data_IF_148976170581
#
_entry.id   IF_148976170581
#
_cell.length_a   1.000
_cell.length_b   1.000
_cell.length_c   1.000
_cell.angle_alpha   90.00
_cell.angle_beta   90.00
_cell.angle_gamma   90.00
#
_symmetry.space_group_name_H-M   'P 1'
#
loop_
_entity.id
_entity.type
_entity.pdbx_description
1 polymer ?
#
# COMPACT_ATOMS: atom_id res chain seq x y z
N UNK A 1 -11.54 52.21 -18.13
CA UNK A 1 -11.19 50.88 -18.67
C UNK A 1 -9.85 50.58 -17.96
N UNK A 2 -9.60 48.92 -17.63
CA UNK A 2 -8.76 48.03 -17.41
C UNK A 2 -7.99 48.24 -16.24
N UNK A 3 -8.33 48.16 -15.04
CA UNK A 3 -7.60 47.27 -14.27
C UNK A 3 -7.22 46.27 -13.90
N UNK A 4 -6.29 44.90 -14.52
CA UNK A 4 -5.75 43.82 -14.63
C UNK A 4 -5.78 43.04 -13.46
N UNK A 5 -6.22 42.30 -12.87
CA UNK A 5 -6.15 40.91 -12.18
C UNK A 5 -5.47 39.80 -12.23
N UNK A 6 -4.57 39.36 -11.36
CA UNK A 6 -3.73 38.22 -11.01
C UNK A 6 -3.82 37.13 -11.88
N UNK A 7 -3.49 36.38 -12.62
CA UNK A 7 -3.50 34.95 -12.99
C UNK A 7 -3.34 34.05 -11.97
N UNK A 8 -4.14 33.19 -11.88
CA UNK A 8 -4.39 31.95 -10.58
C UNK A 8 -3.25 30.99 -11.15
N UNK A 9 -2.02 30.96 -10.01
CA UNK A 9 -1.57 30.57 -10.26
C UNK A 9 -1.90 28.26 -9.95
N UNK A 10 -1.79 27.44 -10.86
CA UNK A 10 -2.01 26.06 -11.04
C UNK A 10 -0.98 25.68 -9.99
N UNK A 11 -1.32 25.40 -8.61
CA UNK A 11 -0.55 24.29 -7.96
C UNK A 11 -0.89 22.92 -8.67
N UNK A 12 0.59 22.74 -9.74
CA UNK A 12 0.87 21.58 -9.82
C UNK A 12 1.22 20.66 -8.59
N UNK A 13 1.06 19.43 -7.87
CA UNK A 13 1.40 18.47 -7.23
C UNK A 13 2.38 17.61 -7.97
N UNK A 14 3.45 18.54 -7.87
CA UNK A 14 4.77 17.39 -8.04
C UNK A 14 5.13 16.28 -7.25
N UNK A 15 4.86 15.02 -7.31
CA UNK A 15 5.51 13.91 -6.43
C UNK A 15 6.81 13.75 -7.35
N UNK A 16 7.83 14.50 -6.69
CA UNK A 16 9.51 13.96 -6.90
C UNK A 16 9.90 13.04 -6.18
N UNK A 17 10.17 11.75 -6.48
CA UNK A 17 11.01 10.68 -6.64
C UNK A 17 11.32 9.54 -6.90
N UNK A 18 12.13 9.10 -7.67
CA UNK A 18 12.71 7.87 -8.89
C UNK A 18 12.80 6.75 -8.05
N UNK A 19 12.75 7.34 -6.61
CA UNK A 19 12.86 5.51 -5.72
C UNK A 19 12.44 5.06 -5.00
N UNK A 20 10.62 5.28 -5.33
CA UNK A 20 9.25 4.69 -4.89
C UNK A 20 8.77 3.34 -5.09
N UNK A 21 8.79 3.04 -6.66
CA UNK A 21 8.71 1.81 -7.20
C UNK A 21 8.89 1.24 -7.10
N UNK A 22 10.04 0.72 -6.25
CA UNK A 22 10.69 -0.52 -5.89
C UNK A 22 10.62 -0.69 -4.49
N UNK A 23 9.83 0.29 -3.89
CA UNK A 23 9.58 0.28 -2.37
C UNK A 23 8.35 -0.15 -2.17
N UNK A 24 7.36 0.26 -3.05
CA UNK A 24 5.99 -0.84 -3.20
C UNK A 24 5.65 -1.63 -2.90
N UNK A 25 7.12 -2.62 -3.26
CA UNK A 25 7.00 -4.10 -3.40
C UNK A 25 7.16 -4.69 -2.14
N UNK A 26 8.65 -3.56 -1.93
CA UNK A 26 9.04 -4.22 -0.22
C UNK A 26 7.81 -3.78 0.72
N UNK A 27 7.08 -3.48 1.08
CA UNK A 27 6.26 -2.62 1.98
C UNK A 27 4.85 -3.49 1.57
N UNK A 28 4.71 -4.41 0.46
CA UNK A 28 3.91 -5.77 0.78
C UNK A 28 4.69 -6.42 1.72
N UNK A 29 5.75 -7.06 1.09
CA UNK A 29 5.86 -8.39 1.65
C UNK A 29 6.71 -8.40 3.09
N UNK A 30 7.03 -7.30 3.93
CA UNK A 30 7.39 -7.51 5.28
C UNK A 30 6.68 -7.51 6.27
N UNK A 31 5.33 -7.58 6.13
CA UNK A 31 3.75 -8.20 7.41
C UNK A 31 3.21 -9.06 7.61
N UNK A 32 3.77 -10.15 6.24
CA UNK A 32 2.73 -11.05 6.11
C UNK A 32 3.44 -12.78 6.22
N UNK A 33 4.44 -12.40 6.80
CA UNK A 33 5.26 -13.75 7.24
C UNK A 33 3.80 -15.13 7.92
N UNK A 34 2.76 -14.51 8.46
CA UNK A 34 2.14 -15.46 9.45
C UNK A 34 1.25 -16.17 8.69
N UNK A 35 0.68 -15.76 7.50
CA UNK A 35 0.24 -16.70 6.11
C UNK A 35 0.75 -17.98 5.57
N UNK A 36 2.34 -18.06 5.32
CA UNK A 36 3.12 -18.92 4.79
C UNK A 36 3.24 -19.89 6.22
N UNK A 37 3.08 -20.48 7.50
CA UNK A 37 2.83 -21.06 7.87
C UNK A 37 1.83 -21.65 8.05
N UNK A 38 0.54 -21.35 8.21
CA UNK A 38 -0.71 -21.54 7.96
C UNK A 38 -0.95 -22.48 6.55
N UNK A 39 -0.19 -22.71 5.46
CA UNK A 39 -0.33 -23.52 4.40
C UNK A 39 0.66 -24.07 3.79
N UNK A 40 1.39 -24.48 4.93
CA UNK A 40 2.56 -25.30 5.13
C UNK A 40 1.86 -26.71 5.51
N UNK A 41 1.92 -28.12 4.54
CA UNK A 41 1.70 -28.97 3.97
C UNK A 41 2.69 -29.72 5.48
N UNK A 42 1.85 -30.75 6.76
CA UNK A 42 2.52 -31.39 7.22
C UNK A 42 2.40 -33.40 6.74
N UNK A 43 2.97 -33.31 5.93
CA UNK A 43 2.81 -35.08 5.42
C UNK A 43 4.29 -34.98 4.77
N UNK A 44 5.47 -35.10 4.91
CA UNK A 44 6.32 -35.85 4.61
C UNK A 44 7.22 -36.18 5.69
N UNK A 45 7.74 -37.32 6.15
CA UNK A 45 8.23 -38.47 6.30
C UNK A 45 7.88 -39.49 6.98
N UNK A 46 8.46 -40.69 6.67
CA UNK A 46 8.90 -41.75 7.00
C UNK A 46 8.19 -43.08 7.96
N UNK A 47 8.20 -44.20 7.48
CA UNK A 47 7.46 -45.17 8.01
C UNK A 47 8.64 -46.05 8.77
N UNK A 48 8.12 -46.96 10.41
CA UNK A 48 8.45 -48.27 10.05
C UNK A 48 7.28 -49.22 10.39
N UNK A 49 7.62 -50.48 10.11
CA UNK A 49 6.57 -51.32 10.20
C UNK A 49 6.88 -52.27 11.40
N UNK A 50 5.68 -53.68 11.76
CA UNK A 50 5.97 -54.80 12.60
C UNK A 50 5.79 -54.17 14.23
N UNK A 51 4.81 -55.14 14.96
CA UNK A 51 3.81 -56.28 14.53
C UNK A 51 2.72 -56.39 15.54
N UNK A 52 2.08 -57.25 15.88
CA UNK A 52 1.27 -58.27 16.28
C UNK A 52 0.92 -58.20 18.15
N UNK A 53 -0.41 -58.05 18.46
CA UNK A 53 -1.39 -58.94 19.03
C UNK A 53 -2.15 -58.77 19.76
N UNK A 54 -3.48 -59.87 19.76
CA UNK A 54 -4.53 -60.35 20.45
C UNK A 54 -5.39 -59.60 21.55
N UNK A 55 -7.18 -59.80 20.88
CA UNK A 55 -8.08 -60.19 21.08
C UNK A 55 -8.54 -60.14 22.64
N UNK A 56 -9.78 -59.83 22.34
CA UNK A 56 -11.08 -60.41 23.39
C UNK A 56 -12.01 -59.35 24.12
N UNK A 57 -13.47 -60.17 24.35
CA UNK A 57 -14.30 -58.76 23.83
C UNK A 57 -15.33 -58.86 25.67
N UNK A 58 -16.39 -57.94 25.60
CA UNK A 58 -17.56 -57.47 25.82
C UNK A 58 -17.21 -57.13 27.45
N UNK A 59 -18.01 -56.42 28.16
CA UNK A 59 -19.10 -56.17 29.26
C UNK A 59 -20.27 -54.62 28.76
N UNK A 60 -21.03 -55.14 29.30
CA UNK A 60 -22.24 -54.51 29.02
C UNK A 60 -22.50 -53.50 30.24
N UNK A 61 -22.38 -52.35 30.34
CA UNK A 61 -23.25 -51.56 31.79
C UNK A 61 -23.75 -50.28 31.23
N UNK A 62 -25.21 -50.06 31.91
CA UNK A 62 -26.28 -49.41 31.20
C UNK A 62 -25.89 -48.28 32.82
N UNK A 63 -26.40 -46.65 32.08
CA UNK A 63 -26.59 -45.91 33.09
C UNK A 63 -27.11 -45.04 32.55
N UNK A 64 -28.42 -44.92 32.93
CA UNK A 64 -29.51 -43.46 33.07
C UNK A 64 -29.06 -42.19 33.38
N UNK A 65 -29.39 -41.12 32.47
CA UNK A 65 -30.59 -40.12 32.57
C UNK A 65 -29.84 -38.68 31.82
N UNK A 66 -30.80 -37.81 31.39
CA UNK A 66 -32.37 -37.34 31.61
C UNK A 66 -33.26 -36.98 30.44
N UNK A 67 -34.08 -37.12 30.66
CA UNK A 67 -35.29 -36.52 29.85
C UNK A 67 -35.38 -35.01 29.99
N UNK A 68 -35.09 -34.85 28.37
CA UNK A 68 -35.96 -33.61 27.78
C UNK A 68 -37.79 -33.49 27.91
N UNK A 69 -38.15 -32.07 28.36
CA UNK A 69 -38.96 -31.71 28.30
C UNK A 69 -39.78 -31.51 26.91
N UNK A 70 -40.86 -32.32 26.95
CA UNK A 70 -41.71 -32.47 25.10
C UNK A 70 -42.28 -30.89 24.90
N UNK A 71 -41.79 -31.06 23.35
CA UNK A 71 -42.08 -29.54 23.06
C UNK A 71 -43.71 -29.11 22.79
N UNK A 72 -43.93 -27.89 23.71
CA UNK A 72 -45.15 -27.50 23.48
C UNK A 72 -45.90 -27.13 22.15
N UNK A 73 -46.62 -27.71 21.32
CA UNK A 73 -47.19 -27.50 20.31
C UNK A 73 -47.74 -26.22 20.15
N UNK A 74 -48.11 -25.24 19.49
CA UNK A 74 -48.55 -23.91 19.13
C UNK A 74 -50.01 -23.98 19.41
N UNK A 75 -50.71 -23.46 19.61
CA UNK A 75 -52.14 -23.33 20.22
C UNK A 75 -52.77 -23.23 18.47
N UNK A 76 -53.75 -24.10 18.02
CA UNK A 76 -54.86 -23.25 17.07
C UNK A 76 -55.07 -22.33 17.30
N UNK A 77 -54.99 -21.36 15.81
CA UNK A 77 -55.42 -19.99 15.80
C UNK A 77 -54.34 -19.38 15.71
N UNK A 78 -53.00 -19.44 16.38
CA UNK A 78 -51.41 -18.24 15.89
C UNK A 78 -51.44 -17.92 14.08
N UNK A 79 -51.74 -16.65 13.79
CA UNK A 79 -51.95 -16.25 12.42
C UNK A 79 -50.26 -16.94 11.43
N UNK A 80 -50.43 -17.99 10.91
CA UNK A 80 -49.54 -18.83 10.29
C UNK A 80 -49.74 -18.70 8.64
N UNK A 81 -49.13 -17.59 8.40
CA UNK A 81 -49.20 -16.78 6.86
C UNK A 81 -47.84 -17.47 6.38
N UNK A 82 -47.25 -18.47 5.83
CA UNK A 82 -46.12 -18.92 4.66
C UNK A 82 -46.89 -18.11 3.77
N UNK A 83 -46.66 -16.78 3.57
CA UNK A 83 -45.64 -16.21 2.23
C UNK A 83 -44.35 -15.78 2.59
N UNK A 84 -43.69 -16.22 2.10
CA UNK A 84 -42.19 -16.46 2.05
C UNK A 84 -42.46 -15.38 0.43
N UNK A 85 -42.67 -13.87 0.94
CA UNK A 85 -41.79 -13.08 -0.18
C UNK A 85 -40.25 -13.12 -0.14
N UNK A 86 -39.85 -13.30 -1.76
CA UNK A 86 -38.39 -13.21 -2.36
C UNK A 86 -37.86 -11.69 -1.98
N UNK A 87 -37.17 -11.11 -2.10
CA UNK A 87 -36.58 -10.02 -2.11
C UNK A 87 -37.02 -9.03 -0.42
N UNK A 88 -35.80 -9.24 -0.06
CA UNK A 88 -36.04 -8.41 1.43
C UNK A 88 -34.30 -8.01 0.59
N UNK A 89 -34.16 -6.88 0.49
CA UNK A 89 -33.52 -5.81 -0.10
C UNK A 89 -31.82 -5.35 -0.11
N UNK A 90 -31.43 -6.10 1.14
CA UNK A 90 -30.07 -6.59 1.76
C UNK A 90 -29.71 -7.64 1.83
N UNK A 91 -29.52 -8.38 0.57
CA UNK A 91 -28.32 -9.60 0.35
C UNK A 91 -27.91 -10.08 -1.36
N UNK A 92 -27.62 -8.96 -1.69
CA UNK A 92 -26.28 -8.88 -2.99
C UNK A 92 -25.36 -9.86 -3.06
N UNK A 93 -25.46 -10.17 -1.78
CA UNK A 93 -24.13 -11.38 -1.73
C UNK A 93 -24.49 -12.43 -2.01
N UNK A 94 -23.90 -13.19 -3.03
CA UNK A 94 -23.98 -14.50 -3.43
C UNK A 94 -23.23 -15.00 -2.46
N UNK A 95 -23.82 -16.59 -2.90
CA UNK A 95 -22.68 -17.13 -1.74
C UNK A 95 -21.78 -17.96 -2.13
N UNK A 96 -21.51 -17.80 -3.18
CA UNK A 96 -20.18 -18.25 -4.21
C UNK A 96 -20.05 -17.31 -4.94
N UNK A 97 -18.67 -16.64 -4.84
CA UNK A 97 -18.01 -15.92 -5.91
C UNK A 97 -17.13 -16.55 -6.54
N UNK A 98 -17.19 -16.46 -8.18
CA UNK A 98 -16.79 -16.86 -8.85
C UNK A 98 -17.27 -18.13 -9.67
N UNK A 99 -18.90 -18.52 -9.57
CA UNK A 99 -19.72 -19.34 -10.21
C UNK A 99 -20.13 -18.90 -11.80
N UNK A 100 -20.35 -19.63 -12.71
CA UNK A 100 -20.95 -19.07 -13.79
C UNK A 100 -22.56 -18.35 -13.46
N UNK A 101 -22.90 -17.31 -14.21
CA UNK A 101 -24.53 -16.94 -13.87
C UNK A 101 -25.34 -18.08 -14.27
N UNK A 102 -26.98 -18.62 -13.82
CA UNK A 102 -27.51 -18.94 -14.18
C UNK A 102 -28.35 -18.19 -14.31
N UNK A 103 -28.98 -18.24 -16.41
CA UNK A 103 -30.28 -17.81 -17.03
C UNK A 103 -31.36 -18.01 -16.49
N UNK A 104 -32.02 -16.95 -15.51
CA UNK A 104 -33.44 -17.37 -15.09
C UNK A 104 -34.33 -17.25 -16.38
N UNK A 105 -34.60 -18.60 -16.82
CA UNK A 105 -35.80 -18.31 -18.19
C UNK A 105 -36.95 -18.19 -17.46
N UNK A 106 -37.56 -17.06 -17.79
CA UNK A 106 -39.25 -16.66 -17.50
C UNK A 106 -40.23 -17.35 -18.54
N UNK A 107 -40.71 -18.22 -17.84
CA UNK A 107 -41.57 -18.98 -18.26
C UNK A 107 -42.84 -18.83 -17.79
N UNK A 108 -44.30 -18.31 -18.22
CA UNK A 108 -45.28 -18.62 -17.46
C UNK A 108 -45.95 -17.56 -17.74
N UNK A 109 -46.50 -16.38 -18.33
CA UNK A 109 -47.69 -15.41 -18.46
C UNK A 109 -49.07 -16.32 -18.12
N UNK A 110 -49.50 -16.44 -17.18
CA UNK A 110 -51.38 -16.89 -17.17
C UNK A 110 -51.69 -15.45 -16.39
N UNK A 111 -52.28 -15.12 -17.40
CA UNK A 111 -53.78 -13.90 -17.80
C UNK A 111 -54.88 -14.74 -16.72
N UNK A 112 -54.80 -14.32 -15.49
CA UNK A 112 -56.49 -14.39 -15.06
C UNK A 112 -56.98 -13.74 -14.58
N UNK A 113 -57.92 -12.86 -15.66
CA UNK A 113 -59.04 -11.90 -15.29
C UNK A 113 -59.55 -11.79 -14.22
N UNK A 114 -60.08 -10.48 -13.66
CA UNK A 114 -60.82 -10.65 -12.42
C UNK A 114 -61.70 -9.03 -12.44
N UNK A 115 -62.86 -9.15 -13.38
CA UNK A 115 -63.99 -8.20 -13.05
C UNK A 115 -63.89 -7.32 -11.64
N UNK A 116 -63.87 -5.95 -11.90
CA UNK A 116 -63.99 -5.43 -10.24
C UNK A 116 -65.69 -5.03 -10.00
N UNK A 117 -65.97 -5.45 -9.04
CA UNK A 117 -67.68 -4.66 -8.78
C UNK A 117 -67.50 -3.57 -8.04
N UNK A 118 -68.53 -2.59 -8.40
CA UNK A 118 -68.63 -1.46 -7.70
C UNK A 118 -68.87 -1.15 -6.45
N UNK A 119 -67.90 -0.80 -5.02
CA UNK A 119 -68.62 -0.39 -4.00
C UNK A 119 -68.64 0.89 -3.48
N UNK A 120 -69.97 1.24 -3.39
CA UNK A 120 -70.32 3.05 -2.93
C UNK A 120 -70.19 2.53 -1.64
N UNK A 121 -69.42 3.32 -0.61
CA UNK A 121 -69.73 3.46 0.91
C UNK A 121 -70.94 3.95 1.16
N UNK A 122 -71.92 3.06 2.44
CA UNK A 122 -72.84 3.78 2.88
C UNK A 122 -72.37 5.01 3.89
N UNK A 123 -72.46 6.08 3.88
CA UNK A 123 -72.62 7.02 5.30
C UNK A 123 -73.22 6.75 6.25
N UNK A 124 -72.75 6.14 7.67
CA UNK A 124 -73.48 6.28 8.82
C UNK A 124 -72.41 6.48 9.38
N UNK A 125 -72.79 7.59 10.50
CA UNK A 125 -72.09 8.95 11.02
C UNK A 125 -72.02 7.84 12.58
N UNK A 126 -71.97 7.32 13.98
CA UNK A 126 -71.45 6.65 14.82
C UNK A 126 -70.59 7.60 15.44
N UNK A 127 -71.02 8.74 16.56
CA UNK A 127 -70.86 9.02 17.64
C UNK A 127 -69.67 8.44 18.45
N UNK A 128 -68.44 8.98 18.70
CA UNK A 128 -67.65 8.37 19.70
C UNK A 128 -66.68 7.05 19.38
N UNK A 129 -65.87 7.55 18.63
CA UNK A 129 -64.53 6.96 18.67
C UNK A 129 -63.27 7.62 18.72
N UNK A 130 -62.86 7.93 20.35
CA UNK A 130 -61.56 8.93 20.10
C UNK A 130 -60.79 8.54 18.73
N UNK A 131 -60.29 9.89 18.03
CA UNK A 131 -58.96 9.39 17.61
C UNK A 131 -57.42 9.70 18.03
N UNK A 132 -57.43 8.21 18.18
CA UNK A 132 -55.83 8.90 18.26
C UNK A 132 -54.47 9.48 17.77
N UNK A 133 -54.12 10.59 18.31
CA UNK A 133 -53.37 11.37 17.45
C UNK A 133 -52.46 10.95 16.84
N UNK A 134 -52.77 11.61 15.17
CA UNK A 134 -51.95 11.72 14.69
C UNK A 134 -50.39 11.46 14.96
N UNK A 135 -49.70 10.95 14.67
CA UNK A 135 -48.21 10.68 14.55
C UNK A 135 -47.87 11.66 13.53
N UNK A 136 -47.26 12.49 13.16
CA UNK A 136 -46.64 13.73 12.34
C UNK A 136 -45.80 12.74 11.25
N UNK A 137 -46.45 12.22 10.30
CA UNK A 137 -45.58 11.65 8.84
C UNK A 137 -45.03 12.64 8.41
N UNK A 138 -43.63 12.89 8.94
CA UNK A 138 -42.50 13.30 8.40
C UNK A 138 -43.02 13.60 6.58
N UNK A 139 -42.25 14.57 5.81
CA UNK A 139 -42.42 14.25 4.28
C UNK A 139 -41.60 12.97 3.99
N UNK A 140 -42.01 11.87 3.55
CA UNK A 140 -41.26 10.90 2.76
C UNK A 140 -40.37 11.98 1.65
N UNK A 141 -39.39 11.95 2.27
CA UNK A 141 -38.02 13.03 1.17
C UNK A 141 -37.57 11.91 0.04
N UNK A 142 -37.86 12.87 -1.51
CA UNK A 142 -37.42 11.94 -2.48
C UNK A 142 -36.48 11.01 -2.61
N UNK A 143 -36.22 9.82 -2.77
CA UNK A 143 -35.38 9.24 -3.29
C UNK A 143 -34.08 10.06 -3.12
N UNK A 144 -33.29 9.94 -2.23
CA UNK A 144 -32.02 10.54 -2.35
C UNK A 144 -30.97 9.23 -2.81
N UNK A 145 -30.73 9.42 -4.51
CA UNK A 145 -29.60 8.55 -4.72
C UNK A 145 -28.64 8.25 -4.00
N UNK A 146 -28.51 6.68 -3.44
CA UNK A 146 -26.89 6.43 -2.73
C UNK A 146 -25.89 6.71 -3.69
N UNK A 147 -24.92 7.72 -3.38
CA UNK A 147 -23.85 8.12 -4.23
C UNK A 147 -23.35 7.03 -3.59
N UNK A 148 -23.11 6.76 -2.58
CA UNK A 148 -21.93 5.37 -2.08
C UNK A 148 -22.35 3.85 -2.38
N UNK A 149 -23.30 4.08 -3.03
CA UNK A 149 -24.04 2.44 -3.84
C UNK A 149 -23.03 2.59 -5.23
N UNK A 150 -22.19 3.65 -5.65
CA UNK A 150 -22.17 3.56 -7.22
C UNK A 150 -21.38 1.51 -7.15
N UNK A 151 -21.30 1.11 -8.19
CA UNK A 151 -20.79 -0.17 -8.55
C UNK A 151 -19.69 0.87 -9.93
N UNK A 152 -18.47 0.71 -9.25
CA UNK A 152 -16.58 1.43 -9.94
C UNK A 152 -16.38 0.23 -11.31
N UNK A 153 -16.60 -0.95 -10.38
CA UNK A 153 -16.06 -2.00 -11.48
C UNK A 153 -16.61 -3.41 -11.26
N UNK A 154 -16.59 -4.30 -12.34
CA UNK A 154 -17.27 -5.95 -12.22
C UNK A 154 -16.46 -6.49 -12.61
N UNK A 155 -15.34 -7.52 -11.81
CA UNK A 155 -14.44 -8.37 -12.51
C UNK A 155 -15.10 -9.10 -12.26
N UNK A 156 -15.58 -10.20 -13.14
CA UNK A 156 -16.36 -11.70 -13.49
C UNK A 156 -17.40 -11.25 -12.51
N UNK A 157 -17.69 -12.08 -11.53
CA UNK A 157 -19.07 -12.41 -10.93
C UNK A 157 -18.89 -10.98 -9.89
N UNK A 158 -17.82 -10.71 -9.40
CA UNK A 158 -17.81 -9.83 -8.18
C UNK A 158 -17.74 -8.36 -8.68
N UNK A 159 -18.57 -7.46 -7.99
CA UNK A 159 -18.46 -6.38 -7.68
C UNK A 159 -18.06 -5.26 -7.37
N UNK A 160 -17.10 -4.44 -7.76
CA UNK A 160 -16.32 -2.99 -6.88
C UNK A 160 -17.06 -1.96 -6.87
N UNK A 161 -17.26 -1.88 -5.22
CA UNK A 161 -18.20 -0.36 -5.16
C UNK A 161 -17.36 0.55 -4.76
N UNK A 162 -17.49 1.56 -4.49
CA UNK A 162 -17.00 2.72 -4.41
C UNK A 162 -16.27 2.62 -2.82
N UNK A 163 -17.02 2.35 -1.82
CA UNK A 163 -16.85 2.04 -1.09
C UNK A 163 -15.62 0.98 -0.53
N UNK A 164 -15.40 0.17 -1.57
CA UNK A 164 -14.47 -0.96 -1.82
C UNK A 164 -12.99 -0.08 -2.05
N UNK A 165 -13.10 0.90 -2.97
CA UNK A 165 -11.69 1.71 -2.93
C UNK A 165 -11.00 2.55 -2.15
N UNK A 166 -12.04 3.43 -1.56
CA UNK A 166 -12.35 4.80 -0.58
C UNK A 166 -12.12 3.80 0.78
N UNK A 167 -10.95 3.61 1.43
CA UNK A 167 -10.15 3.26 2.89
C UNK A 167 -10.50 4.56 3.55
N UNK A 168 -10.55 4.02 4.54
CA UNK A 168 -11.45 5.04 5.58
C UNK A 168 -10.27 6.28 5.90
N UNK A 169 -9.22 6.16 5.57
CA UNK A 169 -8.24 7.39 5.36
C UNK A 169 -8.32 8.46 4.18
N UNK A 170 -8.90 7.73 3.09
CA UNK A 170 -9.16 8.45 1.97
C UNK A 170 -10.13 9.23 1.90
N UNK A 171 -11.31 8.37 2.92
CA UNK A 171 -12.73 9.20 2.94
C UNK A 171 -12.20 10.48 4.04
N UNK A 172 -11.79 10.21 5.05
CA UNK A 172 -11.06 11.13 6.30
C UNK A 172 -10.74 12.05 5.46
N UNK A 173 -9.13 12.09 4.99
CA UNK A 173 -9.02 12.86 3.95
C UNK A 173 -9.69 13.84 2.95
N UNK A 174 -10.79 13.36 2.12
CA UNK A 174 -12.03 13.79 1.08
C UNK A 174 -12.69 14.56 2.74
N UNK A 175 -13.05 14.41 3.71
CA UNK A 175 -13.92 15.29 4.59
C UNK A 175 -12.68 16.52 4.95
N UNK A 176 -11.26 16.63 4.62
CA UNK A 176 -10.42 17.59 5.57
C UNK A 176 -10.89 18.61 4.05
N UNK A 177 -10.56 18.01 2.69
CA UNK A 177 -10.03 18.76 1.55
C UNK A 177 -11.16 19.24 0.81
N UNK A 178 -12.33 18.36 0.88
CA UNK A 178 -13.40 18.98 0.17
C UNK A 178 -14.39 19.77 0.71
N UNK A 179 -14.40 20.74 2.11
CA UNK A 179 -14.88 21.79 2.25
C UNK A 179 -14.33 23.40 1.17
N UNK A 180 -15.44 23.70 0.53
CA UNK A 180 -15.80 24.44 -0.07
C UNK A 180 -15.82 24.49 -1.69
N UNK A 181 -15.86 23.50 -1.46
CA UNK A 181 -15.41 22.48 -3.22
C UNK A 181 -17.20 22.57 -3.63
N UNK A 182 -17.12 22.93 -5.04
CA UNK A 182 -18.64 22.24 -5.18
C UNK A 182 -18.84 21.09 -5.86
N UNK A 183 -20.08 20.36 -5.48
CA UNK A 183 -20.31 19.21 -5.36
C UNK A 183 -19.87 18.27 -6.99
N UNK A 184 -20.04 19.09 -8.12
CA UNK A 184 -19.00 18.45 -9.61
C UNK A 184 -17.63 18.57 -9.43
N UNK A 185 -16.98 19.87 -8.87
CA UNK A 185 -15.44 19.22 -8.41
C UNK A 185 -14.95 18.09 -7.39
N UNK A 186 -15.57 17.95 -6.34
CA UNK A 186 -15.47 16.62 -5.42
C UNK A 186 -16.12 15.63 -6.39
N UNK A 187 -16.44 15.34 -7.14
CA UNK A 187 -16.80 14.30 -8.09
C UNK A 187 -15.61 14.02 -9.00
N UNK A 188 -15.19 15.56 -9.79
CA UNK A 188 -14.27 14.70 -10.56
C UNK A 188 -12.71 14.43 -9.51
N UNK A 189 -12.79 15.19 -8.24
CA UNK A 189 -11.78 14.62 -7.81
C UNK A 189 -11.71 13.03 -7.22
N UNK A 190 -13.16 13.09 -6.88
CA UNK A 190 -13.40 11.16 -6.87
C UNK A 190 -12.88 10.31 -7.93
N UNK A 191 -13.30 10.38 -8.77
CA UNK A 191 -13.06 9.73 -10.25
C UNK A 191 -11.29 9.88 -10.13
N UNK A 192 -10.63 10.55 -10.48
CA UNK A 192 -9.05 10.93 -10.71
C UNK A 192 -8.64 9.58 -9.07
N UNK A 193 -8.89 9.40 -8.12
CA UNK A 193 -8.55 8.73 -7.22
C UNK A 193 -9.07 7.06 -7.59
N UNK A 194 -10.35 7.17 -7.83
CA UNK A 194 -10.77 5.74 -8.51
C UNK A 194 -10.03 5.47 -9.67
N UNK A 195 -9.28 6.25 -10.62
CA UNK A 195 -8.22 5.73 -11.93
C UNK A 195 -7.10 5.39 -11.30
N UNK A 196 -6.63 5.80 -10.11
CA UNK A 196 -5.20 5.37 -9.46
C UNK A 196 -5.82 3.86 -8.60
N UNK A 197 -6.77 4.02 -7.89
CA UNK A 197 -6.99 2.70 -6.71
C UNK A 197 -7.41 1.33 -8.01
N UNK A 198 -8.41 2.16 -8.45
CA UNK A 198 -8.97 0.95 -9.67
C UNK A 198 -8.35 0.03 -10.55
N UNK A 199 -6.89 0.11 -10.42
CA UNK A 199 -5.94 -0.58 -11.31
C UNK A 199 -5.64 -1.86 -10.18
N UNK A 200 -4.91 -1.05 -9.20
CA UNK A 200 -4.37 -2.04 -8.09
C UNK A 200 -5.93 -2.97 -7.73
N UNK A 201 -6.81 -2.91 -7.51
CA UNK A 201 -7.90 -3.30 -7.20
C UNK A 201 -8.62 -4.05 -8.08
N UNK A 202 -8.54 -3.87 -9.21
CA UNK A 202 -9.27 -4.82 -10.13
C UNK A 202 -8.07 -6.08 -10.48
N UNK A 203 -6.78 -5.61 -10.23
CA UNK A 203 -5.38 -6.67 -10.19
C UNK A 203 -5.55 -7.55 -8.77
N UNK A 204 -5.85 -7.07 -7.88
CA UNK A 204 -6.11 -7.77 -6.75
C UNK A 204 -7.25 -9.16 -6.44
N UNK A 205 -8.54 -8.00 -7.26
CA UNK A 205 -9.51 -9.14 -7.39
C UNK A 205 -9.61 -10.04 -8.39
N UNK A 206 -9.15 -10.07 -9.42
CA UNK A 206 -9.02 -10.74 -10.79
C UNK A 206 -8.31 -12.51 -9.78
N UNK A 207 -6.84 -11.97 -9.57
CA UNK A 207 -6.13 -13.11 -8.95
C UNK A 207 -7.15 -13.53 -7.52
N UNK A 208 -7.94 -12.98 -6.47
CA UNK A 208 -8.38 -13.35 -5.48
C UNK A 208 -9.73 -14.56 -6.60
N UNK A 209 -10.18 -13.58 -7.53
CA UNK A 209 -11.28 -14.81 -8.26
C UNK A 209 -11.00 -15.95 -8.46
N UNK A 210 -8.85 -16.25 -8.97
CA UNK A 210 -8.39 -17.31 -9.55
C UNK A 210 -8.53 -18.10 -8.29
N UNK A 211 -7.90 -17.42 -6.78
CA UNK A 211 -7.88 -17.97 -5.92
C UNK A 211 -8.88 -18.99 -5.41
N UNK A 212 -10.03 -18.38 -5.37
CA UNK A 212 -11.36 -19.29 -4.89
C UNK A 212 -11.71 -20.09 -5.89
N UNK A 213 -11.48 -20.50 -7.22
CA UNK A 213 -11.62 -21.00 -7.94
C UNK A 213 -10.90 -22.28 -7.73
N UNK A 214 -10.18 -22.19 -7.46
CA UNK A 214 -8.81 -23.03 -7.10
C UNK A 214 -8.59 -23.92 -5.87
N UNK A 215 -9.11 -23.00 -4.32
CA UNK A 215 -9.07 -23.79 -3.39
C UNK A 215 -10.50 -23.99 -3.38
N UNK A 216 -10.44 -25.51 -2.77
CA UNK A 216 -10.97 -26.19 -2.21
C UNK A 216 -12.11 -25.35 -1.18
N UNK A 217 -13.89 -25.32 -1.67
CA UNK A 217 -14.90 -24.57 -0.44
C UNK A 217 -14.65 -24.99 0.24
N UNK A 218 -14.71 -26.13 1.35
CA UNK A 218 -14.37 -26.36 2.65
C UNK A 218 -13.37 -25.85 3.15
N UNK A 219 -12.03 -25.44 2.60
CA UNK A 219 -10.72 -24.79 3.23
C UNK A 219 -11.40 -23.25 3.70
N UNK A 220 -11.95 -22.66 2.68
CA UNK A 220 -11.99 -21.09 2.24
C UNK A 220 -12.79 -20.69 3.43
N UNK A 221 -13.81 -20.85 4.49
CA UNK A 221 -14.34 -20.91 5.60
C UNK A 221 -13.42 -20.39 6.94
N UNK A 222 -12.16 -21.56 7.08
CA UNK A 222 -11.07 -22.30 7.54
C UNK A 222 -10.19 -20.35 7.60
N UNK A 223 -9.65 -20.61 6.58
CA UNK A 223 -8.83 -19.80 5.64
C UNK A 223 -9.00 -18.07 6.44
N UNK A 224 -10.57 -18.11 6.28
CA UNK A 224 -11.38 -16.45 6.27
C UNK A 224 -11.25 -16.32 8.05
N UNK A 225 -11.77 -17.22 8.32
CA UNK A 225 -11.62 -17.06 10.04
C UNK A 225 -10.10 -16.67 10.45
N UNK A 226 -9.12 -17.48 10.26
CA UNK A 226 -7.97 -17.34 10.58
C UNK A 226 -7.49 -15.79 10.56
N UNK A 227 -7.32 -15.24 9.02
CA UNK A 227 -7.36 -14.06 8.43
C UNK A 227 -8.17 -13.20 9.13
N UNK A 228 -9.43 -12.98 9.50
CA UNK A 228 -9.80 -12.18 9.99
C UNK A 228 -9.63 -12.07 11.67
N UNK A 229 -9.62 -13.20 12.53
CA UNK A 229 -8.45 -13.12 13.49
C UNK A 229 -7.19 -12.24 13.64
N UNK A 230 -6.49 -12.74 12.39
CA UNK A 230 -5.00 -11.73 12.43
C UNK A 230 -5.62 -10.48 12.22
N UNK A 231 -6.51 -9.87 11.38
CA UNK A 231 -6.86 -8.79 11.09
C UNK A 231 -7.43 -7.65 12.65
N UNK A 232 -7.96 -8.90 13.36
CA UNK A 232 -8.67 -8.22 14.78
C UNK A 232 -7.76 -7.94 15.73
N UNK A 233 -6.66 -8.57 15.37
CA UNK A 233 -5.68 -8.65 17.02
C UNK A 233 -4.38 -7.71 16.64
N UNK A 234 -3.87 -7.53 15.17
CA UNK A 234 -3.02 -6.61 14.69
C UNK A 234 -3.08 -5.37 13.89
N UNK A 235 -4.16 -5.71 12.77
CA UNK A 235 -4.93 -4.30 12.10
C UNK A 235 -5.73 -3.12 12.95
N UNK A 236 -7.05 -4.05 13.65
CA UNK A 236 -7.91 -3.41 13.91
C UNK A 236 -7.26 -2.28 15.00
N UNK A 237 -6.90 -2.50 16.16
CA UNK A 237 -6.02 -1.87 17.13
C UNK A 237 -5.59 -0.20 16.86
N UNK A 238 -4.60 -0.53 15.59
CA UNK A 238 -4.03 0.55 14.66
C UNK A 238 -5.27 1.69 14.15
N UNK A 239 -5.80 0.84 13.49
CA UNK A 239 -7.07 1.66 12.63
C UNK A 239 -8.10 2.43 13.85
N UNK A 240 -8.57 2.02 15.01
CA UNK A 240 -9.32 2.52 15.96
C UNK A 240 -8.22 3.30 17.03
N UNK A 241 -7.08 3.41 16.84
CA UNK A 241 -6.03 4.16 17.83
C UNK A 241 -6.10 5.58 16.32
N UNK A 242 -5.54 5.23 15.35
CA UNK A 242 -5.81 6.69 13.91
C UNK A 242 -6.88 6.51 13.85
N UNK A 243 -8.02 6.17 14.00
CA UNK A 243 -9.45 7.47 14.47
C UNK A 243 -9.86 7.97 15.53
N UNK A 244 -8.79 7.97 16.71
CA UNK A 244 -8.95 8.77 17.98
C UNK A 244 -10.11 8.00 18.62
N UNK A 245 -10.50 6.91 18.63
CA UNK A 245 -11.26 5.99 19.05
C UNK A 245 -10.78 5.10 20.21
N UNK A 246 -11.50 4.89 21.52
CA UNK A 246 -10.87 3.86 21.95
C UNK A 246 -11.65 2.69 22.14
N UNK A 247 -12.61 2.15 21.52
CA UNK A 247 -13.26 0.76 21.48
C UNK A 247 -13.48 0.33 19.87
N UNK A 248 -13.64 -0.97 19.94
CA UNK A 248 -13.85 -1.39 18.69
C UNK A 248 -15.46 -0.82 18.21
N UNK A 249 -16.45 -1.16 19.10
CA UNK A 249 -17.80 -0.76 19.02
C UNK A 249 -17.75 1.08 18.56
N UNK A 250 -17.04 1.66 19.15
CA UNK A 250 -17.06 3.62 18.92
C UNK A 250 -16.26 3.50 17.29
N UNK A 251 -15.06 2.68 17.11
CA UNK A 251 -14.90 2.30 16.00
C UNK A 251 -15.60 2.23 14.48
N UNK A 252 -16.79 0.92 15.02
CA UNK A 252 -17.61 0.84 14.11
C UNK A 252 -18.93 1.71 13.66
N UNK A 253 -19.35 2.42 14.79
CA UNK A 253 -20.27 3.48 15.09
C UNK A 253 -19.08 5.17 13.88
N UNK A 254 -18.14 5.00 14.35
CA UNK A 254 -17.27 6.01 13.71
C UNK A 254 -17.39 5.95 12.34
N UNK A 255 -17.37 4.71 11.75
CA UNK A 255 -16.98 3.74 10.38
C UNK A 255 -18.71 3.97 9.75
N UNK A 256 -19.72 3.89 10.73
CA UNK A 256 -21.42 3.61 9.95
C UNK A 256 -21.82 5.17 9.66
N UNK A 257 -21.14 6.19 10.41
CA UNK A 257 -21.30 7.78 10.09
C UNK A 257 -20.73 8.04 8.87
N UNK A 258 -20.22 7.28 8.03
CA UNK A 258 -19.22 8.06 6.82
C UNK A 258 -19.83 6.38 5.47
N UNK A 259 -20.31 6.09 6.23
CA UNK A 259 -21.17 4.98 5.05
C UNK A 259 -20.54 3.56 4.77
N UNK A 260 -19.31 3.59 6.38
CA UNK A 260 -18.65 1.97 5.78
C UNK A 260 -19.24 0.73 7.04
N UNK A 261 -18.61 -0.14 6.70
CA UNK A 261 -18.86 -1.01 8.03
C UNK A 261 -17.35 -1.77 8.20
N UNK A 262 -17.54 -1.84 9.52
CA UNK A 262 -16.15 -2.99 9.98
C UNK A 262 -16.49 -4.32 9.17
N UNK A 263 -17.33 -5.20 9.20
CA UNK A 263 -17.21 -6.40 8.17
C UNK A 263 -17.03 -5.95 6.84
N UNK A 264 -17.41 -4.93 6.07
CA UNK A 264 -16.80 -4.83 4.83
C UNK A 264 -15.45 -4.60 4.74
N UNK A 265 -14.91 -3.84 5.69
CA UNK A 265 -13.30 -3.75 5.98
C UNK A 265 -12.75 -5.09 6.16
N UNK A 266 -13.08 -5.98 6.99
CA UNK A 266 -12.75 -7.29 7.29
C UNK A 266 -12.67 -7.84 5.94
N UNK A 267 -13.42 -7.83 5.06
CA UNK A 267 -13.71 -9.05 3.86
C UNK A 267 -12.83 -7.94 2.79
N UNK A 268 -12.64 -6.92 2.76
CA UNK A 268 -11.82 -6.62 1.82
C UNK A 268 -10.29 -6.61 2.12
N UNK A 269 -10.08 -6.73 3.68
CA UNK A 269 -8.86 -6.87 4.23
C UNK A 269 -8.35 -8.64 3.38
N UNK A 270 -9.46 -9.78 4.21
CA UNK A 270 -9.42 -10.74 3.28
C UNK A 270 -8.60 -10.76 2.03
N UNK A 271 -9.88 -10.30 1.04
CA UNK A 271 -9.73 -10.55 -0.22
C UNK A 271 -8.45 -9.99 -0.33
N UNK A 272 -7.64 -9.24 -0.35
CA UNK A 272 -6.37 -8.17 -0.35
C UNK A 272 -5.23 -9.28 0.10
N UNK A 273 -6.09 -10.30 1.36
CA UNK A 273 -4.39 -10.81 2.18
C UNK A 273 -4.58 -11.77 0.80
N UNK A 274 -5.83 -13.02 0.98
CA UNK A 274 -5.82 -14.00 0.04
C UNK A 274 -5.06 -13.91 -1.43
N UNK A 275 -5.19 -12.28 -2.02
CA UNK A 275 -4.97 -12.03 -3.56
C UNK A 275 -3.02 -12.53 -2.92
N UNK A 276 -2.95 -11.64 -2.29
CA UNK A 276 -1.13 -11.37 -1.99
C UNK A 276 -0.48 -12.67 -1.86
N UNK A 277 -1.08 -13.43 -0.43
CA UNK A 277 -0.54 -15.05 -0.68
C UNK A 277 -0.60 -16.14 -2.03
N UNK A 278 -1.53 -15.76 -2.57
CA UNK A 278 -1.78 -16.75 -3.96
C UNK A 278 -0.92 -15.66 -5.05
N UNK A 279 -0.63 -14.56 -5.44
CA UNK A 279 0.52 -14.03 -5.67
C UNK A 279 1.66 -14.78 -5.67
N UNK A 280 2.01 -14.64 -4.01
CA UNK A 280 3.47 -15.17 -3.61
C UNK A 280 3.63 -16.94 -3.95
N UNK A 281 2.67 -17.48 -4.20
CA UNK A 281 2.65 -19.24 -4.22
C UNK A 281 2.81 -19.11 -5.73
N UNK A 282 2.04 -18.09 -6.63
CA UNK A 282 2.01 -18.56 -8.06
C UNK A 282 3.31 -17.96 -8.99
N UNK A 283 3.67 -16.80 -8.08
CA UNK A 283 5.09 -16.31 -8.58
C UNK A 283 6.85 -15.83 -8.47
N UNK A 284 6.17 -16.73 -7.05
CA UNK A 284 7.74 -17.19 -6.47
C UNK A 284 7.89 -18.72 -6.47
N UNK A 285 8.17 -18.59 -7.80
CA UNK A 285 8.80 -20.32 -8.59
C UNK A 285 10.93 -19.91 -8.16
N UNK A 286 11.08 -20.12 -7.35
CA UNK A 286 12.96 -19.90 -7.19
C UNK A 286 13.43 -20.53 -8.64
N UNK A 287 13.65 -19.62 -9.51
CA UNK A 287 14.52 -20.32 -10.89
C UNK A 287 15.98 -19.91 -10.79
N UNK A 288 16.70 -20.89 -10.62
CA UNK A 288 18.34 -20.15 -10.40
C UNK A 288 18.37 -19.47 -11.44
N UNK A 289 19.38 -18.39 -10.94
CA UNK A 289 19.55 -17.70 -11.81
C UNK A 289 21.10 -17.72 -12.70
N UNK A 290 21.13 -17.92 -14.07
CA UNK A 290 22.48 -18.52 -14.08
C UNK A 290 23.46 -17.80 -13.78
N UNK A 291 25.03 -18.24 -14.01
CA UNK A 291 25.91 -17.34 -13.41
C UNK A 291 26.33 -16.40 -14.63
N UNK A 292 26.35 -16.79 -16.29
CA UNK A 292 26.61 -16.03 -17.22
C UNK A 292 25.45 -15.22 -17.26
N UNK A 293 24.42 -15.16 -17.39
CA UNK A 293 23.15 -13.85 -17.40
C UNK A 293 24.20 -13.02 -15.88
N UNK A 294 24.39 -13.30 -14.89
CA UNK A 294 25.16 -11.92 -14.09
C UNK A 294 26.23 -11.60 -14.58
N UNK A 295 27.02 -12.35 -15.22
CA UNK A 295 28.36 -11.76 -15.79
C UNK A 295 27.94 -10.58 -17.60
N UNK A 296 27.27 -11.53 -18.06
CA UNK A 296 26.47 -10.95 -19.31
C UNK A 296 26.26 -9.24 -18.77
N UNK A 297 24.96 -9.02 -17.77
CA UNK A 297 24.90 -7.59 -17.59
C UNK A 297 25.63 -6.81 -16.74
N UNK A 298 26.59 -7.08 -15.71
CA UNK A 298 27.41 -6.54 -15.21
C UNK A 298 28.49 -5.96 -16.81
N UNK A 299 28.88 -6.79 -17.66
CA UNK A 299 29.79 -6.47 -18.88
C UNK A 299 28.78 -5.16 -19.48
N UNK A 300 27.45 -5.79 -19.48
CA UNK A 300 26.36 -4.68 -20.55
C UNK A 300 26.75 -3.10 -19.56
N UNK A 301 26.62 -3.25 -18.27
CA UNK A 301 26.20 -1.64 -17.63
C UNK A 301 27.49 -1.30 -16.36
N UNK A 302 28.50 -1.53 -17.53
CA UNK A 302 30.55 -1.68 -16.62
C UNK A 302 29.86 0.12 -16.04
N UNK A 303 29.70 0.79 -16.63
CA UNK A 303 29.50 2.32 -16.01
C UNK A 303 28.59 2.09 -15.14
N UNK A 304 27.67 1.89 -14.65
CA UNK A 304 26.82 1.94 -13.75
C UNK A 304 27.29 1.62 -12.14
N UNK A 305 28.67 0.46 -12.21
CA UNK A 305 29.49 0.37 -11.29
C UNK A 305 30.87 0.71 -11.12
N UNK A 306 30.97 1.87 -12.22
CA UNK A 306 32.44 2.26 -11.59
C UNK A 306 31.96 4.03 -11.14
N UNK A 307 32.74 3.82 -9.81
CA UNK A 307 32.76 4.92 -9.31
C UNK A 307 34.18 6.28 -9.44
N UNK A 308 33.68 6.98 -9.00
CA UNK A 308 35.08 8.22 -9.29
C UNK A 308 35.93 8.21 -7.98
N UNK A 309 37.11 8.68 -7.67
CA UNK A 309 38.06 9.13 -7.03
C UNK A 309 37.28 9.42 -5.51
N UNK A 310 37.68 9.18 -4.04
CA UNK A 310 36.97 9.76 -2.99
C UNK A 310 38.24 9.96 -2.31
N UNK A 311 38.02 10.93 -1.31
CA UNK A 311 39.25 11.19 -0.56
C UNK A 311 38.53 11.51 0.93
N UNK A 312 38.48 10.88 1.98
CA UNK A 312 38.48 11.53 3.72
C UNK A 312 39.76 12.45 3.42
N UNK A 313 39.28 13.53 4.53
CA UNK A 313 40.48 14.80 5.04
C UNK A 313 40.15 15.72 5.90
N UNK A 314 41.09 16.16 6.71
CA UNK A 314 40.77 17.55 7.45
C UNK A 314 41.45 18.50 6.81
N UNK A 315 41.00 19.96 7.36
CA UNK A 315 40.90 20.96 6.77
C UNK A 315 41.42 22.05 7.96
N UNK A 316 42.53 23.06 8.20
CA UNK A 316 42.55 23.96 8.30
C UNK A 316 42.26 25.03 7.71
N UNK A 317 41.69 25.99 8.12
CA UNK A 317 41.50 27.66 7.27
C UNK A 317 41.61 28.67 7.76
N UNK A 318 42.10 30.11 7.23
CA UNK A 318 42.03 30.85 8.04
C UNK A 318 41.46 32.24 6.78
N UNK A 319 40.90 33.12 7.11
CA UNK A 319 39.75 34.03 6.20
C UNK A 319 41.23 34.88 6.80
N UNK A 320 41.23 36.41 5.16
CA UNK A 320 41.74 37.51 5.37
C UNK A 320 40.26 38.11 4.92
N UNK A 321 40.69 39.23 6.42
CA UNK A 321 39.56 40.70 6.35
C UNK A 321 40.07 41.31 6.31
N UNK A 322 39.63 42.51 6.40
CA UNK A 322 40.26 44.24 5.96
C UNK A 322 41.17 44.69 7.89
N UNK A 323 40.90 43.85 8.64
CA UNK A 323 41.43 43.43 10.09
C UNK A 323 42.52 42.49 10.27
N UNK A 324 42.81 41.67 9.20
CA UNK A 324 43.82 40.46 9.17
C UNK A 324 43.89 40.34 7.60
N UNK A 325 45.21 41.02 8.00
CA UNK A 325 46.11 41.05 6.75
C UNK A 325 46.73 39.97 6.11
N UNK A 326 46.69 39.31 4.85
CA UNK A 326 47.35 37.69 4.14
C UNK A 326 48.64 37.43 5.03
N UNK A 327 49.80 38.67 5.49
CA UNK A 327 50.50 37.91 6.18
C UNK A 327 50.34 37.47 7.77
N UNK A 328 49.08 38.14 8.29
CA UNK A 328 49.17 37.78 9.55
C UNK A 328 47.86 36.59 9.67
N UNK A 329 47.08 36.46 8.53
CA UNK A 329 46.37 35.01 8.20
C UNK A 329 47.36 34.14 7.86
N UNK A 330 48.78 34.18 7.10
CA UNK A 330 49.22 33.18 6.72
C UNK A 330 50.17 32.43 7.64
N UNK A 331 50.58 33.29 8.96
CA UNK A 331 51.37 33.58 10.57
C UNK A 331 50.00 32.17 11.11
N UNK A 332 49.53 32.93 10.65
CA UNK A 332 48.37 32.23 12.07
C UNK A 332 47.91 30.82 11.70
N UNK A 333 47.55 31.08 10.80
CA UNK A 333 47.66 29.17 9.31
C UNK A 333 48.59 28.29 9.59
N UNK A 334 49.97 29.09 9.39
CA UNK A 334 51.56 28.33 9.77
C UNK A 334 51.76 27.95 11.16
N UNK A 335 51.05 28.79 11.82
CA UNK A 335 51.41 28.24 13.35
C UNK A 335 50.85 27.12 13.33
N UNK A 336 49.38 27.43 13.18
CA UNK A 336 48.58 25.88 12.92
C UNK A 336 49.02 24.86 12.71
N UNK A 337 49.93 24.87 11.58
CA UNK A 337 50.04 23.67 10.53
C UNK A 337 51.28 23.17 11.47
N UNK A 338 52.15 24.27 11.99
CA UNK A 338 53.47 23.61 13.53
C UNK A 338 53.27 23.26 14.61
N UNK A 339 51.82 23.74 14.50
CA UNK A 339 51.37 22.88 16.02
C UNK A 339 51.21 20.87 15.70
N UNK A 340 50.06 20.82 14.56
CA UNK A 340 50.09 19.68 14.12
C UNK A 340 51.40 19.14 14.11
N UNK A 341 52.33 19.24 12.82
CA UNK A 341 53.67 18.91 12.89
C UNK A 341 54.14 18.48 14.22
N UNK A 342 54.28 19.24 15.15
CA UNK A 342 54.63 18.95 16.56
C UNK A 342 53.75 17.70 17.65
N UNK A 343 52.96 17.29 16.42
CA UNK A 343 51.82 16.10 17.14
C UNK A 343 50.92 16.89 17.97
N UNK A 344 50.31 18.02 18.03
CA UNK A 344 49.07 18.20 19.03
C UNK A 344 47.83 17.21 17.90
N UNK A 345 47.02 16.75 18.06
CA UNK A 345 45.98 16.51 17.92
C UNK A 345 45.31 17.42 16.69
N UNK A 346 45.06 17.08 15.02
CA UNK A 346 44.69 17.81 14.23
C UNK A 346 43.33 18.84 14.38
N UNK A 347 42.62 17.74 15.27
CA UNK A 347 40.65 17.99 15.90
C UNK A 347 41.08 19.58 16.78
N UNK A 348 41.93 19.42 17.63
CA UNK A 348 42.00 20.06 18.67
C UNK A 348 42.30 21.47 18.24
N UNK A 349 43.65 21.27 17.05
CA UNK A 349 43.83 22.73 16.59
C UNK A 349 42.83 23.48 15.80
N UNK A 350 42.18 22.67 15.30
CA UNK A 350 41.53 22.99 14.32
C UNK A 350 39.84 23.57 14.54
N UNK A 351 39.34 23.02 16.53
CA UNK A 351 38.56 23.85 17.39
C UNK A 351 39.00 24.73 17.93
N UNK A 352 40.10 25.06 17.83
CA UNK A 352 40.29 26.13 19.09
C UNK A 352 40.66 27.12 17.96
N UNK A 353 41.47 27.05 16.94
CA UNK A 353 41.97 28.16 15.76
C UNK A 353 41.73 28.39 14.71
N UNK A 354 40.96 27.15 13.94
CA UNK A 354 40.37 27.32 12.78
C UNK A 354 39.28 28.04 11.99
N UNK A 355 39.06 28.54 11.34
CA UNK A 355 37.74 29.45 10.59
C UNK A 355 36.99 29.01 9.67
N UNK A 356 37.06 27.57 9.21
CA UNK A 356 36.54 27.14 8.45
C UNK A 356 35.32 26.45 9.47
N UNK A 357 34.09 25.94 7.93
CA UNK A 357 32.67 25.69 8.25
C UNK A 357 32.98 24.68 9.72
N UNK A 358 33.88 23.65 9.54
CA UNK A 358 34.31 22.48 9.85
C UNK A 358 34.86 22.39 10.90
N UNK A 359 35.39 23.93 11.29
CA UNK A 359 36.06 24.22 12.95
C UNK A 359 35.57 22.89 13.81
N UNK A 360 34.19 23.13 13.95
CA UNK A 360 33.49 22.80 15.86
C UNK A 360 34.15 21.32 15.50
N UNK A 361 33.40 20.50 14.60
CA UNK A 361 33.90 19.15 14.27
C UNK A 361 34.95 18.77 14.15
N UNK A 362 36.16 19.55 14.56
CA UNK A 362 37.71 19.13 13.89
C UNK A 362 38.10 19.02 12.99
N UNK A 363 37.70 19.86 11.82
CA UNK A 363 38.17 19.91 10.61
C UNK A 363 38.01 18.92 9.66
N UNK A 364 37.14 17.90 10.12
CA UNK A 364 37.13 16.85 8.94
C UNK A 364 35.97 16.66 7.91
N UNK A 365 36.34 16.27 6.87
CA UNK A 365 35.74 16.32 5.70
C UNK A 365 35.62 14.68 5.30
N UNK A 366 34.06 14.50 5.20
CA UNK A 366 33.90 12.90 4.80
C UNK A 366 34.38 12.73 3.13
N UNK A 367 33.82 11.56 3.02
CA UNK A 367 33.87 10.72 1.50
C UNK A 367 33.79 11.98 0.63
N UNK A 368 34.64 12.96 0.21
CA UNK A 368 34.46 14.10 -1.07
C UNK A 368 34.87 13.31 -2.43
N UNK A 369 33.83 13.83 -3.52
CA UNK A 369 34.75 13.22 -4.81
C UNK A 369 35.76 14.05 -5.24
N UNK A 370 36.35 14.33 -6.50
CA UNK A 370 36.77 14.79 -7.06
C UNK A 370 36.11 16.55 -8.26
N UNK A 371 36.13 17.38 -8.05
CA UNK A 371 35.02 19.23 -8.35
C UNK A 371 33.95 18.61 -7.49
N UNK A 372 33.55 18.20 -6.16
CA UNK A 372 32.89 18.80 -5.49
C UNK A 372 32.91 19.87 -4.44
N UNK A 373 34.42 20.09 -4.73
CA UNK A 373 34.63 21.65 -3.77
C UNK A 373 34.64 22.48 -4.64
N UNK A 374 34.57 24.14 -3.62
CA UNK A 374 34.31 24.93 -4.15
C UNK A 374 36.07 25.68 -4.39
N UNK A 375 36.52 25.38 -3.41
CA UNK A 375 38.08 25.87 -3.43
C UNK A 375 38.77 24.62 -4.98
N UNK A 376 39.47 25.07 -5.78
CA UNK A 376 40.38 24.40 -6.63
C UNK A 376 41.37 23.76 -6.24
N UNK A 377 42.23 24.83 -5.79
CA UNK A 377 43.27 24.41 -4.99
C UNK A 377 43.25 23.19 -4.22
N UNK A 378 42.88 23.86 -2.81
CA UNK A 378 41.83 22.26 -2.03
C UNK A 378 41.16 20.55 -3.02
N UNK A 379 40.41 21.04 -3.63
CA UNK A 379 40.26 19.87 -4.48
C UNK A 379 41.34 19.28 -4.99
N UNK A 380 41.88 19.86 -5.98
CA UNK A 380 43.35 18.99 -6.58
C UNK A 380 44.23 19.01 -5.58
N UNK A 381 44.59 19.94 -4.60
CA UNK A 381 45.71 19.21 -3.22
C UNK A 381 45.44 17.61 -2.58
N UNK A 382 43.96 17.58 -2.56
CA UNK A 382 43.43 16.22 -1.79
C UNK A 382 43.58 15.05 -2.53
N UNK A 383 43.35 15.15 -3.64
CA UNK A 383 43.39 13.87 -4.87
C UNK A 383 45.45 13.93 -5.15
N UNK A 384 45.82 14.98 -4.62
CA UNK A 384 47.30 14.51 -5.14
C UNK A 384 48.68 14.68 -4.08
N UNK A 385 47.94 14.76 -3.05
CA UNK A 385 48.50 14.59 -1.74
C UNK A 385 48.49 12.92 -1.17
N UNK A 386 49.98 12.46 -0.61
CA UNK A 386 50.14 11.75 0.24
C UNK A 386 49.45 11.29 1.05
N UNK A 387 48.57 10.00 1.37
CA UNK A 387 47.61 10.12 2.77
C UNK A 387 48.83 10.34 4.46
N UNK A 388 48.20 10.90 4.96
CA UNK A 388 48.46 11.12 6.34
C UNK A 388 49.54 12.57 6.20
N UNK A 389 50.12 13.02 5.14
CA UNK A 389 50.95 14.21 4.70
C UNK A 389 49.66 15.69 4.91
N UNK A 390 50.64 16.44 5.38
CA UNK A 390 49.98 17.88 5.48
C UNK A 390 50.48 18.77 4.74
N UNK A 391 49.39 19.36 4.13
CA UNK A 391 49.99 19.74 2.73
C UNK A 391 50.85 21.26 3.00
N UNK A 392 50.93 21.73 1.91
CA UNK A 392 51.76 23.60 1.99
C UNK A 392 50.77 24.26 1.72
N UNK A 393 50.69 25.90 2.50
CA UNK A 393 49.48 26.68 2.33
C UNK A 393 48.85 26.89 1.00
N UNK A 394 47.74 26.53 0.94
CA UNK A 394 47.08 26.72 -0.18
C UNK A 394 46.30 28.02 -0.24
N UNK A 395 46.51 28.78 -1.13
CA UNK A 395 45.96 30.11 -1.18
C UNK A 395 44.45 30.11 -2.20
N UNK A 396 43.75 30.46 -1.90
CA UNK A 396 42.00 30.70 -2.33
C UNK A 396 41.88 32.20 -2.38
N UNK A 397 42.46 32.90 -2.32
CA UNK A 397 42.24 34.09 -2.94
C UNK A 397 42.26 35.15 -1.51
N UNK A 398 40.94 35.12 -1.37
CA UNK A 398 40.61 35.42 0.19
C UNK A 398 40.27 34.52 1.12
N UNK A 399 41.10 33.56 1.73
CA UNK A 399 40.94 32.49 2.05
C UNK A 399 42.58 31.07 2.09
N UNK A 400 42.85 31.09 2.99
CA UNK A 400 43.74 30.22 2.99
C UNK A 400 43.33 28.58 3.74
N UNK A 401 44.56 27.80 3.14
CA UNK A 401 43.49 26.11 3.58
C UNK A 401 44.83 25.49 3.87
N UNK A 402 45.18 24.83 4.87
CA UNK A 402 46.18 23.28 5.07
C UNK A 402 45.08 22.66 5.06
N UNK A 403 45.44 21.55 4.60
CA UNK A 403 45.20 20.03 4.73
C UNK A 403 45.47 18.87 4.83
N UNK A 404 45.25 17.84 5.21
CA UNK A 404 45.48 16.68 5.31
C UNK A 404 44.80 15.03 5.03
N UNK A 405 45.16 14.36 3.79
CA UNK A 405 44.33 13.43 3.71
C UNK A 405 44.79 11.78 4.57
N UNK A 406 43.61 11.81 5.24
CA UNK A 406 43.11 10.80 6.22
C UNK A 406 42.89 8.88 5.43
N UNK A 407 41.85 9.57 3.91
CA UNK A 407 42.04 8.03 3.48
C UNK A 407 41.70 8.62 1.86
N UNK A 408 42.31 7.46 1.40
CA UNK A 408 41.53 7.65 -0.43
C UNK A 408 41.40 6.43 -1.03
N UNK A 409 40.27 6.38 -1.41
CA UNK A 409 39.96 5.36 -2.55
C UNK A 409 40.56 5.79 -3.68
N UNK A 410 40.72 5.42 -5.02
CA UNK A 410 40.94 5.59 -6.09
C UNK A 410 39.88 5.26 -7.08
N UNK A 411 40.16 5.71 -8.34
CA UNK A 411 38.63 5.80 -9.20
C UNK A 411 38.89 4.16 -9.59
N UNK A 412 38.28 3.21 -9.86
CA UNK A 412 37.36 2.08 -9.97
C UNK A 412 36.52 1.80 -10.32
N UNK A 413 36.09 0.36 -10.20
CA UNK A 413 34.78 -0.58 -10.70
C UNK A 413 34.21 -1.23 -9.82
N UNK A 414 33.31 -1.32 -8.77
CA UNK A 414 32.70 -2.40 -8.06
C UNK A 414 33.18 -3.94 -8.68
N UNK A 415 34.12 -4.52 -8.03
CA UNK A 415 34.13 -5.90 -8.67
C UNK A 415 32.84 -7.05 -9.17
N UNK A 416 33.11 -7.55 -9.74
CA UNK A 416 32.00 -8.34 -10.41
C UNK A 416 31.32 -9.46 -8.99
N UNK A 417 32.37 -9.85 -8.17
CA UNK A 417 32.10 -10.55 -7.20
C UNK A 417 31.25 -9.59 -5.83
N UNK A 418 31.54 -8.78 -6.02
CA UNK A 418 30.56 -7.32 -5.05
C UNK A 418 29.43 -7.07 -5.83
N UNK A 419 29.34 -7.30 -6.97
CA UNK A 419 27.78 -6.57 -8.10
C UNK A 419 27.18 -7.69 -8.15
N UNK A 420 27.73 -9.07 -8.01
CA UNK A 420 26.55 -9.90 -8.21
C UNK A 420 25.63 -10.55 -7.30
N UNK A 421 25.53 -9.90 -5.97
CA UNK A 421 24.57 -9.92 -4.87
C UNK A 421 23.21 -8.96 -5.40
N UNK A 422 23.64 -8.00 -6.30
CA UNK A 422 23.08 -6.64 -6.38
C UNK A 422 22.22 -7.35 -7.63
N UNK A 423 22.74 -7.81 -8.52
CA UNK A 423 22.59 -7.98 -9.85
C UNK A 423 21.61 -9.35 -9.88
N UNK A 424 22.12 -10.55 -8.72
CA UNK A 424 21.36 -11.28 -8.54
C UNK A 424 19.40 -11.10 -8.31
N UNK A 425 19.66 -9.77 -7.58
CA UNK A 425 18.63 -9.51 -6.49
C UNK A 425 17.40 -9.31 -7.56
N UNK A 426 17.82 -7.69 -8.35
CA UNK A 426 17.05 -6.92 -9.57
C UNK A 426 16.86 -8.25 -10.86
N UNK A 427 17.47 -9.18 -10.90
CA UNK A 427 16.86 -10.15 -11.83
C UNK A 427 16.15 -11.22 -11.34
N UNK A 428 16.14 -10.95 -9.76
CA UNK A 428 14.67 -11.90 -9.23
C UNK A 428 13.42 -10.85 -8.92
N UNK A 429 14.09 -9.76 -8.86
CA UNK A 429 12.81 -8.86 -9.16
C UNK A 429 12.49 -8.83 -10.40
N UNK A 430 13.06 -8.99 -11.49
CA UNK A 430 12.45 -8.40 -13.02
C UNK A 430 11.98 -9.96 -13.25
N UNK A 431 12.38 -11.14 -12.91
CA UNK A 431 11.69 -12.59 -13.42
C UNK A 431 10.39 -12.20 -12.31
N UNK A 432 10.16 -12.27 -11.08
CA UNK A 432 9.18 -12.00 -10.60
C UNK A 432 8.11 -11.15 -11.41
N UNK A 433 8.47 -9.61 -11.37
CA UNK A 433 7.52 -8.55 -12.09
C UNK A 433 7.32 -9.71 -13.57
N UNK A 434 8.02 -9.61 -14.29
CA UNK A 434 7.07 -10.61 -15.97
C UNK A 434 6.42 -11.70 -15.59
N UNK A 435 6.56 -12.84 -14.73
CA UNK A 435 5.59 -13.41 -14.43
C UNK A 435 4.78 -12.82 -13.90
N UNK A 436 4.59 -12.10 -13.23
CA UNK A 436 3.36 -11.76 -12.40
C UNK A 436 2.46 -10.73 -13.89
N UNK A 437 3.15 -10.32 -14.59
CA UNK A 437 2.58 -9.75 -15.99
C UNK A 437 2.30 -10.83 -16.40
N UNK A 438 2.32 -11.44 -16.84
CA UNK A 438 2.12 -12.77 -17.45
C UNK A 438 0.88 -13.51 -16.97
N UNK A 439 0.96 -13.59 -15.67
CA UNK A 439 0.14 -14.15 -15.12
C UNK A 439 -1.47 -13.30 -14.82
N UNK A 440 -0.97 -12.03 -14.91
CA UNK A 440 -2.02 -10.80 -15.04
C UNK A 440 -2.95 -11.23 -16.11
N UNK A 441 -2.18 -11.01 -17.00
CA UNK A 441 -2.46 -10.52 -18.32
C UNK A 441 -3.48 -12.22 -18.90
N UNK A 442 -2.98 -13.48 -18.45
CA UNK A 442 -3.87 -14.89 -18.59
C UNK A 442 -5.26 -14.90 -17.77
N UNK A 443 -5.09 -14.22 -16.59
CA UNK A 443 -6.09 -13.92 -15.75
C UNK A 443 -7.30 -12.68 -16.66
N UNK A 444 -6.87 -11.87 -16.83
CA UNK A 444 -7.62 -11.16 -17.71
C UNK A 444 -8.53 -11.32 -18.85
N UNK A 445 -7.46 -12.59 -19.66
CA UNK A 445 -8.38 -12.54 -20.40
C UNK A 445 -9.78 -14.21 -20.15
N UNK A 446 -9.29 -14.43 -19.28
CA UNK A 446 -10.27 -15.78 -18.81
C UNK A 446 -11.55 -14.99 -17.69
N UNK A 447 -11.30 -13.55 -17.07
CA UNK A 447 -12.13 -13.26 -16.60
C UNK A 447 -12.40 -11.94 -17.26
N UNK A 448 -13.59 -11.53 -17.71
CA UNK A 448 -14.45 -10.07 -18.16
C UNK A 448 -14.11 -9.19 -16.95
N UNK A 449 -13.31 -8.14 -17.29
CA UNK A 449 -13.60 -6.98 -16.36
C UNK A 449 -14.12 -6.40 -17.36
N UNK A 450 -15.29 -5.15 -16.57
CA UNK A 450 -15.85 -4.08 -16.33
C UNK A 450 -15.48 -2.79 -15.61
N UNK A 451 -15.00 -1.35 -16.18
CA UNK A 451 -15.11 -0.27 -15.49
C UNK A 451 -16.11 1.23 -15.71
N UNK A 452 -16.46 1.58 -15.18
CA UNK A 452 -17.00 3.10 -15.26
C UNK A 452 -16.15 3.95 -16.39
N UNK A 453 -15.21 3.78 -16.67
CA UNK A 453 -14.00 4.27 -17.69
C UNK A 453 -14.13 3.62 -18.72
N UNK A 454 -14.79 2.79 -19.35
CA UNK A 454 -14.62 2.08 -20.30
C UNK A 454 -15.73 2.53 -21.36
N UNK A 455 -16.40 3.46 -21.28
CA UNK A 455 -16.95 4.00 -21.98
C UNK A 455 -16.68 5.72 -22.17
N UNK A 456 -16.12 5.95 -21.55
CA UNK A 456 -15.10 7.22 -22.27
C UNK A 456 -14.47 7.49 -23.05
N UNK A 457 -14.85 8.82 -24.29
CA UNK A 457 -14.34 8.51 -25.64
C UNK A 457 -12.36 8.76 -25.36
N UNK A 458 -12.14 7.89 -26.11
CA UNK A 458 -10.62 7.73 -26.30
C UNK A 458 -9.60 9.16 -26.30
N UNK A 459 -10.22 10.10 -26.17
CA UNK A 459 -9.85 11.19 -26.65
C UNK A 459 -9.05 11.51 -24.93
N UNK A 460 -9.58 10.95 -23.73
CA UNK A 460 -9.46 11.47 -22.22
C UNK A 460 -8.70 10.18 -21.50
N UNK A 461 -8.65 8.86 -21.99
CA UNK A 461 -7.53 7.87 -22.16
C UNK A 461 -6.37 8.16 -22.90
N UNK A 462 -6.14 8.71 -23.58
CA UNK A 462 -4.53 9.21 -24.06
C UNK A 462 -4.20 10.13 -23.56
N UNK A 463 -5.31 11.25 -22.88
CA UNK A 463 -4.14 11.67 -21.77
C UNK A 463 -3.17 11.58 -20.71
N UNK A 464 -3.94 10.28 -20.26
CA UNK A 464 -3.73 9.54 -18.84
C UNK A 464 -2.34 8.38 -19.22
N UNK A 465 -2.32 7.85 -20.57
CA UNK A 465 -1.34 7.32 -20.84
C UNK A 465 0.13 7.99 -21.53
N UNK A 466 -0.37 9.45 -21.64
CA UNK A 466 0.70 10.32 -22.04
C UNK A 466 1.50 10.98 -20.85
N UNK A 467 0.48 11.01 -19.64
CA UNK A 467 1.08 11.35 -18.16
C UNK A 467 1.73 10.11 -17.53
N UNK A 468 1.63 8.86 -17.73
CA UNK A 468 2.88 7.81 -17.55
C UNK A 468 3.39 7.63 -18.18
N UNK A 469 3.64 8.16 -19.62
CA UNK A 469 4.93 7.95 -20.29
C UNK A 469 5.83 9.53 -20.06
N UNK A 470 5.85 10.32 -19.20
CA UNK A 470 6.55 11.28 -18.95
C UNK A 470 7.25 11.07 -17.38
N UNK A 471 6.35 10.40 -16.98
CA UNK A 471 6.80 9.37 -15.72
C UNK A 471 7.90 8.40 -15.42
N UNK A 472 8.29 7.71 -16.48
CA UNK A 472 9.03 7.13 -16.80
C UNK A 472 10.29 7.35 -16.89
#
# INVERSE_FOLDING_TARGET
>A
MRRALPRTSSVAFVLKSRTDSILIISIFFCSFSFLSSLLADPAADEIPVTDTESIRPLATQSQQIPTTPKHISRPEGWPSSKKKTPHSVISSIRQKPGSPLDIIHDEGVVTVGFEEPAFQPPSTALPGVAQAPAVPQSPVGSPTSLEDALVVARVGSEVVMETDLLTPSVVAWLAKVTPGLKPEQVRELKLQIYRQLLKQHIESMLVYVDACRTIPEERLPEIEKKVREAFDQQQLPKLVQEAGVSTQGEYDLYLRARGQSLERIRKTYFERALAAQWIQQKVSTEEEIPHAQMIAIYQAHLKEYEFPAKTRFEQLTVRITPEQSREQAWQKLAGMGNRVINGEPFSDVAKAFSEGLTASGGGTYDWTIKGSLVSKAVDESIFTLPVGTLSSILDDGAVLHIVRVIERVEAGRVPFVEAQVGIKETLREQRRADRFDEYLTRLRNLTPVWTIFDNEPARVQQNVAGQDRQLR
#
